data_IF_424438103499
#
_entry.id   IF_424438103499
#
_cell.length_a   1.000
_cell.length_b   1.000
_cell.length_c   1.000
_cell.angle_alpha   90.00
_cell.angle_beta   90.00
_cell.angle_gamma   90.00
#
_symmetry.space_group_name_H-M   'P 1'
#
loop_
_entity.id
_entity.type
_entity.pdbx_description
1 polymer ?
#
# COMPACT_ATOMS: atom_id res chain seq x y z
N UNK A 1 -15.71 18.08 -3.21
CA UNK A 1 -14.27 18.19 -3.95
C UNK A 1 -13.81 16.93 -4.59
N UNK A 2 -14.46 16.84 -5.93
CA UNK A 2 -14.07 15.34 -6.40
C UNK A 2 -12.32 15.22 -6.31
N UNK A 3 -12.15 14.11 -6.16
CA UNK A 3 -10.90 13.17 -6.47
C UNK A 3 -10.57 12.99 -7.66
N UNK A 4 -9.27 14.03 -8.19
CA UNK A 4 -9.07 14.96 -9.46
C UNK A 4 -7.86 13.57 -9.95
N UNK A 5 -8.73 12.31 -10.42
CA UNK A 5 -7.86 10.80 -10.70
C UNK A 5 -8.06 11.00 -12.82
N UNK A 6 -7.57 10.37 -13.35
CA UNK A 6 -7.26 9.85 -14.38
C UNK A 6 -7.92 8.14 -15.02
N UNK A 7 -8.48 7.85 -15.40
CA UNK A 7 -8.51 6.46 -16.12
C UNK A 7 -7.71 6.12 -16.94
N UNK A 8 -6.38 5.37 -17.21
CA UNK A 8 -5.46 4.73 -18.08
C UNK A 8 -5.85 3.15 -18.94
N UNK A 9 -5.67 3.49 -19.73
CA UNK A 9 -5.89 1.64 -20.43
C UNK A 9 -4.93 1.64 -21.82
N UNK A 10 -3.96 0.41 -21.65
CA UNK A 10 -3.07 0.17 -22.46
C UNK A 10 -4.20 -0.11 -24.20
N UNK A 11 -3.39 0.19 -25.00
CA UNK A 11 -3.98 0.18 -26.20
C UNK A 11 -2.91 -0.94 -27.25
N UNK A 12 -1.73 -1.38 -26.86
CA UNK A 12 -1.53 -1.96 -27.20
C UNK A 12 -1.59 -3.35 -27.85
N UNK A 13 -1.14 -4.11 -28.67
CA UNK A 13 -1.96 -5.30 -29.22
C UNK A 13 -0.76 -6.07 -28.62
N UNK A 14 -1.99 -7.24 -27.49
CA UNK A 14 -1.31 -8.19 -26.73
C UNK A 14 -1.86 -7.81 -25.44
N UNK A 15 -1.70 -6.79 -25.28
CA UNK A 15 -1.48 -5.95 -23.60
C UNK A 15 -3.35 -5.79 -23.03
N UNK A 16 -3.43 -5.71 -21.88
CA UNK A 16 -4.57 -5.33 -21.29
C UNK A 16 -4.14 -4.93 -19.76
N UNK A 17 -3.97 -3.77 -19.81
CA UNK A 17 -3.55 -3.39 -18.50
C UNK A 17 -4.62 -2.11 -18.44
N UNK A 18 -4.96 -1.88 -17.41
CA UNK A 18 -5.57 -0.44 -16.81
C UNK A 18 -5.47 0.41 -15.58
N UNK A 19 -5.30 1.13 -15.48
CA UNK A 19 -5.20 1.92 -14.19
C UNK A 19 -5.07 3.26 -14.05
N UNK A 20 -5.13 3.16 -12.54
CA UNK A 20 -5.94 4.97 -12.34
C UNK A 20 -4.79 5.87 -12.05
N UNK A 21 -4.85 7.02 -11.90
CA UNK A 21 -3.73 8.20 -11.81
C UNK A 21 -4.75 9.24 -10.94
N UNK A 22 -3.57 9.24 -9.73
CA UNK A 22 -4.69 10.35 -8.94
C UNK A 22 -3.59 11.64 -8.63
N UNK A 23 -4.49 12.87 -8.05
CA UNK A 23 -3.19 14.32 -7.96
C UNK A 23 -2.74 14.14 -6.41
N UNK A 24 -1.66 14.43 -6.33
CA UNK A 24 -0.45 13.94 -5.29
C UNK A 24 -1.17 15.46 -4.24
N UNK A 25 -1.82 16.41 -4.52
CA UNK A 25 -2.72 17.12 -4.04
C UNK A 25 -1.68 18.46 -3.36
N UNK A 26 -1.76 19.59 -2.30
CA UNK A 26 -0.91 19.80 -1.72
C UNK A 26 -0.22 19.76 -0.66
N UNK A 27 -0.53 18.76 -0.15
CA UNK A 27 0.22 17.57 0.93
C UNK A 27 1.67 18.15 0.99
N UNK A 28 2.11 18.48 2.32
CA UNK A 28 3.75 18.45 2.79
C UNK A 28 4.16 17.21 2.86
N UNK A 29 4.74 16.48 1.95
CA UNK A 29 5.62 14.65 1.55
C UNK A 29 6.25 14.87 2.63
N UNK A 30 6.00 14.26 4.25
CA UNK A 30 6.99 14.08 4.87
C UNK A 30 6.23 12.77 5.71
N UNK A 31 7.22 11.84 6.68
CA UNK A 31 6.65 11.27 7.60
C UNK A 31 5.50 11.82 8.33
N UNK A 32 5.38 12.96 9.01
CA UNK A 32 4.55 13.86 10.11
C UNK A 32 3.19 14.00 9.16
N UNK A 33 3.28 14.62 7.98
CA UNK A 33 2.25 14.46 7.13
C UNK A 33 1.25 13.46 6.44
N UNK A 34 2.16 12.35 6.98
CA UNK A 34 0.98 11.11 6.79
C UNK A 34 0.70 10.08 8.39
N UNK A 35 1.13 11.13 9.41
CA UNK A 35 0.70 11.12 10.69
C UNK A 35 -1.23 10.70 10.63
N UNK A 36 -1.49 9.57 10.33
CA UNK A 36 -3.12 9.13 10.45
C UNK A 36 -3.09 8.04 10.53
N UNK A 37 -4.55 7.26 10.76
CA UNK A 37 -4.95 5.76 10.74
C UNK A 37 -5.59 5.95 9.65
N UNK A 38 -4.97 4.92 8.83
CA UNK A 38 -5.61 4.16 6.94
C UNK A 38 -6.15 2.82 7.32
N UNK A 39 -7.15 2.92 6.52
CA UNK A 39 -7.33 1.30 6.27
C UNK A 39 -6.57 0.97 5.13
N UNK A 40 -6.62 -0.15 4.83
CA UNK A 40 -6.01 -0.60 3.66
C UNK A 40 -6.53 -1.89 2.98
N UNK A 41 -6.10 -2.09 1.79
CA UNK A 41 -7.07 -3.11 0.99
C UNK A 41 -5.30 -3.73 -0.57
N UNK A 42 -5.18 -4.70 -0.32
CA UNK A 42 -4.18 -5.85 -0.97
C UNK A 42 -4.67 -6.78 -1.84
N UNK A 43 -4.51 -6.80 -2.84
CA UNK A 43 -4.76 -8.48 -3.99
C UNK A 43 -3.28 -8.05 -5.19
N UNK A 44 -3.07 -9.67 -4.66
CA UNK A 44 -2.61 -10.18 -6.13
C UNK A 44 -1.99 -11.69 -6.03
N UNK A 45 -0.63 -11.79 -6.18
CA UNK A 45 -0.09 -13.34 -5.98
C UNK A 45 1.18 -13.32 -5.47
N UNK A 46 1.46 -14.35 -5.00
CA UNK A 46 2.91 -14.96 -4.70
C UNK A 46 3.12 -16.13 -5.34
N UNK A 47 4.10 -15.67 -6.34
CA UNK A 47 4.43 -16.82 -7.37
C UNK A 47 4.29 -18.64 -7.01
N UNK A 48 4.80 -18.47 -6.15
CA UNK A 48 5.13 -20.06 -5.63
C UNK A 48 4.14 -20.77 -4.67
N UNK A 49 3.23 -19.36 -3.81
CA UNK A 49 2.44 -19.89 -3.07
C UNK A 49 0.20 -19.94 -3.96
N UNK A 50 0.31 -18.57 -4.32
CA UNK A 50 -0.92 -18.43 -4.90
C UNK A 50 -1.51 -17.34 -4.79
N UNK A 51 -3.10 -16.93 -4.78
CA UNK A 51 -3.57 -15.66 -4.58
C UNK A 51 -3.73 -15.16 -3.33
N UNK A 52 -3.25 -13.72 -2.94
CA UNK A 52 -3.27 -12.93 -1.99
C UNK A 52 -4.34 -12.05 -2.12
N UNK A 53 -5.16 -11.92 -0.95
CA UNK A 53 -6.24 -10.99 -0.58
C UNK A 53 -5.83 -10.23 0.66
N UNK A 54 -5.65 -8.91 1.34
CA UNK A 54 -5.52 -8.41 2.77
C UNK A 54 -6.20 -7.23 2.53
N UNK A 55 -6.70 -7.02 3.98
CA UNK A 55 -7.60 -5.93 4.50
C UNK A 55 -7.20 -5.85 5.90
N UNK A 56 -7.06 -4.58 5.86
CA UNK A 56 -6.73 -3.86 7.54
C UNK A 56 -7.02 -2.64 8.05
N UNK A 57 -6.12 -1.80 9.51
CA UNK A 57 -5.54 -1.03 9.47
C UNK A 57 -4.30 -0.75 9.95
N UNK A 58 -3.75 0.32 9.44
CA UNK A 58 -2.74 0.98 10.01
C UNK A 58 -2.46 2.15 10.81
N UNK A 59 -1.86 2.58 11.73
CA UNK A 59 -1.74 3.56 12.82
C UNK A 59 -0.18 3.99 12.28
N UNK A 60 -0.31 5.43 10.96
CA UNK A 60 1.29 5.88 11.05
C UNK A 60 1.48 6.83 12.55
N UNK A 61 2.89 6.42 12.88
CA UNK A 61 2.99 8.18 14.06
C UNK A 61 3.78 9.07 13.74
N UNK A 62 3.80 9.40 12.55
CA UNK A 62 4.36 10.65 12.01
C UNK A 62 5.70 10.93 12.45
N UNK A 63 6.90 9.78 12.65
CA UNK A 63 7.82 9.08 12.84
C UNK A 63 8.96 8.06 12.64
N UNK A 64 8.18 7.83 11.16
CA UNK A 64 8.58 6.75 10.70
C UNK A 64 8.38 5.13 11.31
N UNK A 65 7.20 5.38 12.13
CA UNK A 65 6.63 3.73 12.70
C UNK A 65 4.97 3.63 12.29
N UNK A 66 5.09 1.90 12.51
CA UNK A 66 3.58 2.17 12.17
C UNK A 66 3.54 0.65 12.56
N UNK A 67 2.21 0.72 13.39
CA UNK A 67 1.50 -0.57 13.87
C UNK A 67 -0.19 -0.80 13.06
N UNK A 68 -0.47 -2.04 13.24
CA UNK A 68 -2.24 -2.30 12.82
C UNK A 68 -2.11 -3.54 13.01
N UNK A 69 -3.08 -4.18 12.72
CA UNK A 69 -3.88 -5.27 12.29
C UNK A 69 -4.14 -5.82 10.52
N UNK A 70 -3.92 -6.86 10.79
CA UNK A 70 -4.13 -6.93 9.02
C UNK A 70 -4.79 -8.43 8.82
N UNK A 71 -5.57 -8.78 7.99
CA UNK A 71 -6.27 -10.23 7.85
C UNK A 71 -5.57 -10.29 6.26
N UNK A 72 -5.43 -11.20 6.32
CA UNK A 72 -4.55 -12.19 5.25
C UNK A 72 -5.75 -13.37 4.56
N UNK A 73 -5.90 -13.42 3.20
CA UNK A 73 -6.13 -14.58 2.69
C UNK A 73 -5.25 -14.79 1.50
N UNK A 74 -4.49 -15.73 1.99
CA UNK A 74 -3.73 -16.26 0.82
C UNK A 74 -4.00 -17.75 0.47
N UNK A 75 -4.43 -17.98 -1.02
CA UNK A 75 -5.13 -19.16 -1.30
C UNK A 75 -6.48 -19.74 -0.74
N UNK A 76 -7.15 -18.83 0.18
CA UNK A 76 -8.38 -19.25 0.99
C UNK A 76 -7.92 -19.61 2.13
N UNK A 77 -6.61 -19.72 2.09
CA UNK A 77 -6.48 -19.63 4.16
C UNK A 77 -6.23 -18.68 4.34
N UNK A 78 -6.98 -18.19 5.93
CA UNK A 78 -7.41 -16.96 6.80
C UNK A 78 -6.74 -16.48 7.89
N UNK A 79 -5.76 -15.51 7.99
CA UNK A 79 -5.18 -15.40 8.93
C UNK A 79 -5.46 -13.89 9.43
N UNK A 80 -5.57 -13.30 10.52
CA UNK A 80 -5.53 -11.81 11.01
C UNK A 80 -4.09 -11.78 11.89
N UNK A 81 -3.41 -10.87 11.78
CA UNK A 81 -2.41 -10.60 12.65
C UNK A 81 -2.14 -9.52 12.97
N UNK A 82 -1.57 -8.66 14.31
CA UNK A 82 -1.16 -7.62 14.45
C UNK A 82 0.59 -7.72 14.01
N UNK A 83 0.50 -6.30 13.33
CA UNK A 83 1.59 -5.92 12.72
C UNK A 83 2.51 -4.73 13.11
N UNK A 84 3.53 -4.82 12.68
CA UNK A 84 4.49 -3.83 13.37
C UNK A 84 5.61 -3.30 12.28
N UNK A 85 6.34 -2.08 11.81
CA UNK A 85 6.57 -2.02 10.98
C UNK A 85 7.66 -0.12 11.16
N UNK A 86 8.75 0.01 9.90
CA UNK A 86 8.37 1.17 9.25
C UNK A 86 8.14 1.72 8.16
N UNK A 87 8.40 3.10 8.17
CA UNK A 87 8.12 3.76 6.56
C UNK A 87 8.57 5.27 6.54
N UNK A 88 9.31 5.59 5.26
CA UNK A 88 9.65 6.68 5.02
C UNK A 88 9.51 7.42 3.94
N UNK A 89 8.60 8.84 3.90
CA UNK A 89 8.37 9.31 3.00
C UNK A 89 9.20 10.74 2.37
N UNK A 90 9.64 10.68 1.69
CA UNK A 90 10.46 11.98 0.87
C UNK A 90 9.53 12.84 0.39
N UNK A 91 10.25 14.13 -0.02
CA UNK A 91 9.82 15.56 -0.24
C UNK A 91 9.34 15.18 -1.38
N UNK A 92 9.35 14.27 -2.49
CA UNK A 92 8.43 14.34 -3.92
C UNK A 92 7.70 12.90 -3.96
N UNK A 93 6.94 12.82 -2.34
CA UNK A 93 5.95 11.97 -2.41
C UNK A 93 5.78 10.42 -2.56
N UNK A 94 7.18 10.16 -3.30
CA UNK A 94 7.30 8.84 -2.81
C UNK A 94 7.93 8.03 -1.88
N UNK A 95 7.84 7.21 -1.29
CA UNK A 95 8.69 6.59 0.18
C UNK A 95 8.38 4.87 -0.26
N UNK A 96 8.71 4.42 1.14
CA UNK A 96 9.00 2.92 0.98
C UNK A 96 8.43 2.44 2.80
N UNK A 97 7.84 1.52 3.09
CA UNK A 97 7.44 1.10 4.43
C UNK A 97 7.70 -0.67 4.05
N UNK A 98 8.33 -1.33 5.68
CA UNK A 98 8.90 -2.04 5.98
C UNK A 98 7.68 -3.06 6.89
N UNK A 99 6.32 -3.81 7.02
CA UNK A 99 6.17 -4.28 7.81
C UNK A 99 6.19 -5.62 8.14
N UNK A 100 6.04 -5.89 9.20
CA UNK A 100 6.21 -7.44 9.99
C UNK A 100 4.54 -8.06 10.51
N UNK A 101 4.30 -9.02 9.69
CA UNK A 101 2.94 -9.40 10.40
C UNK A 101 3.75 -10.44 11.50
N UNK A 102 2.86 -11.10 13.11
CA UNK A 102 3.52 -11.27 13.65
C UNK A 102 4.04 -13.12 13.72
N UNK A 103 4.93 -12.84 13.46
CA UNK A 103 5.34 -14.94 13.60
C UNK A 103 5.54 -14.74 12.08
N UNK A 104 5.42 -14.26 11.14
CA UNK A 104 5.69 -14.18 9.48
C UNK A 104 7.10 -12.97 8.81
N UNK A 105 7.92 -13.24 7.74
CA UNK A 105 8.81 -12.71 7.27
C UNK A 105 7.94 -11.16 7.29
N UNK A 106 9.14 -10.44 7.08
CA UNK A 106 8.89 -9.10 6.51
C UNK A 106 8.47 -8.81 4.98
N UNK A 107 7.48 -7.30 5.09
CA UNK A 107 6.84 -7.53 3.47
C UNK A 107 7.47 -5.69 3.20
N UNK A 108 8.10 -5.60 2.08
CA UNK A 108 8.78 -4.75 1.71
C UNK A 108 8.06 -3.62 0.65
N UNK A 109 7.53 -2.81 0.79
CA UNK A 109 6.64 -2.23 -0.80
C UNK A 109 7.22 -0.49 -0.85
N UNK A 110 6.97 -0.01 -1.99
CA UNK A 110 7.18 1.19 -2.10
C UNK A 110 5.96 1.25 -2.85
N UNK A 111 5.83 3.43 -2.16
CA UNK A 111 4.40 4.06 -1.69
C UNK A 111 4.64 5.41 -2.69
N UNK A 112 3.26 5.71 -2.63
CA UNK A 112 2.77 6.81 -3.59
C UNK A 112 1.86 7.75 -2.54
N UNK A 113 1.87 9.29 -2.33
CA UNK A 113 1.15 9.25 -1.23
C UNK A 113 0.22 10.28 -2.32
N UNK A 114 -0.93 10.09 -2.44
CA UNK A 114 -1.81 11.07 -3.48
C UNK A 114 -2.59 11.52 -2.47
N UNK A 115 -3.95 12.37 -2.76
CA UNK A 115 -4.58 13.57 -2.40
C UNK A 115 -4.85 14.08 -0.99
N UNK A 116 -3.80 14.63 -0.92
CA UNK A 116 -2.96 15.54 0.23
C UNK A 116 -2.76 14.50 1.43
N UNK A 117 -2.18 13.36 1.40
CA UNK A 117 -1.75 12.54 2.29
C UNK A 117 -2.53 11.53 2.99
N UNK A 118 -4.62 11.89 2.43
CA UNK A 118 -5.48 10.96 2.44
C UNK A 118 -5.69 9.65 2.15
N UNK A 119 -4.71 9.61 1.13
CA UNK A 119 -4.81 8.45 0.58
C UNK A 119 -2.95 7.78 -0.04
N UNK A 120 -2.83 6.47 -0.16
CA UNK A 120 -1.53 6.12 -0.52
C UNK A 120 -1.58 4.76 -1.69
N UNK A 121 -1.03 4.88 -2.51
CA UNK A 121 -0.98 3.66 -3.48
C UNK A 121 0.79 3.02 -3.13
N UNK A 122 0.70 1.81 -3.07
CA UNK A 122 1.64 0.72 -2.81
C UNK A 122 1.31 -0.48 -4.34
N UNK A 123 3.30 -0.59 -4.21
CA UNK A 123 3.49 -2.18 -4.50
C UNK A 123 4.44 -3.07 -4.01
N UNK A 124 4.18 -4.34 -3.55
CA UNK A 124 4.94 -4.63 -2.70
C UNK A 124 6.48 -5.16 -3.50
N UNK A 125 7.82 -4.74 -3.36
CA UNK A 125 8.69 -5.09 -4.17
C UNK A 125 9.55 -6.16 -3.45
N UNK A 126 9.00 -7.53 -3.08
CA UNK A 126 10.04 -8.32 -2.51
C UNK A 126 10.18 -9.16 -3.54
N UNK A 127 10.90 -9.81 -4.20
CA UNK A 127 11.16 -10.93 -5.48
C UNK A 127 9.76 -12.06 -5.11
N UNK A 128 9.32 -12.51 -6.15
CA UNK A 128 8.06 -13.93 -6.14
C UNK A 128 6.55 -12.85 -5.96
N UNK A 129 6.87 -11.99 -5.72
CA UNK A 129 5.49 -11.46 -5.27
C UNK A 129 4.77 -10.34 -6.31
N UNK A 130 3.63 -10.43 -6.60
CA UNK A 130 2.69 -9.22 -7.77
C UNK A 130 1.82 -8.44 -6.28
N UNK A 131 2.06 -8.42 -6.40
CA UNK A 131 0.92 -7.55 -4.90
C UNK A 131 0.92 -5.73 -4.86
N UNK A 132 -0.10 -5.52 -5.18
CA UNK A 132 -0.51 -3.79 -5.17
C UNK A 132 -1.91 -3.72 -3.68
N UNK A 133 -2.07 -2.36 -3.71
CA UNK A 133 -3.41 -1.95 -2.67
C UNK A 133 -3.15 -0.50 -2.50
N UNK A 134 -4.20 0.08 -1.70
CA UNK A 134 -4.35 1.46 -1.06
C UNK A 134 -4.62 1.23 0.33
N UNK A 135 -3.90 2.52 0.77
CA UNK A 135 -4.07 2.87 1.70
C UNK A 135 -5.59 4.14 1.85
N UNK A 136 -6.16 4.15 3.24
CA UNK A 136 -7.32 5.01 2.98
C UNK A 136 -7.13 5.92 4.37
N UNK A 137 -7.41 7.35 4.56
CA UNK A 137 -8.25 7.64 6.19
C UNK A 137 -9.48 7.71 6.26
#
# INVERSE_FOLDING_TARGET
NGNKGAYLIQTDPNHTVTSVAYAQGTATCTDLGVKHTYSFQATGIFLSVGQIAASGQFVLNGKGTLTGTATFSLNGSIASLPVTGTYQINSNCAGTATFTPQGESAINIAVVVVNGGKEMMFIETDANTIVSGTLQE
#
